data_IF_705813435494
#
_entry.id   IF_705813435494
#
_cell.length_a   1.000
_cell.length_b   1.000
_cell.length_c   1.000
_cell.angle_alpha   90.00
_cell.angle_beta   90.00
_cell.angle_gamma   90.00
#
_symmetry.space_group_name_H-M   'P 1'
#
loop_
_entity.id
_entity.type
_entity.pdbx_description
1 polymer ?
#
# COMPACT_ATOMS: atom_id res chain seq x y z
N UNK A 1 -27.06 29.84 -43.23
CA UNK A 1 -25.83 29.17 -42.52
C UNK A 1 -26.42 28.68 -40.81
N UNK A 2 -26.44 26.87 -40.96
CA UNK A 2 -27.15 26.37 -40.49
C UNK A 2 -26.86 26.43 -38.63
N UNK A 3 -27.71 26.33 -37.61
CA UNK A 3 -27.45 26.84 -36.58
C UNK A 3 -26.42 25.71 -35.81
N UNK A 4 -26.85 24.52 -36.31
CA UNK A 4 -25.29 23.76 -36.04
C UNK A 4 -23.78 24.29 -36.32
N UNK A 5 -23.82 25.21 -37.27
CA UNK A 5 -22.55 25.53 -37.67
C UNK A 5 -21.84 26.76 -36.56
N UNK A 6 -23.25 27.65 -35.78
CA UNK A 6 -23.02 28.39 -34.56
C UNK A 6 -22.97 27.70 -33.54
N UNK A 7 -22.97 26.38 -33.47
CA UNK A 7 -23.01 25.74 -31.73
C UNK A 7 -21.91 25.48 -31.76
N UNK A 8 -20.70 25.15 -33.24
CA UNK A 8 -19.23 24.52 -33.54
C UNK A 8 -18.91 25.56 -32.71
N UNK A 9 -18.94 26.54 -33.56
CA UNK A 9 -18.03 28.10 -32.90
C UNK A 9 -17.78 28.46 -31.72
N UNK A 10 -19.37 28.07 -31.04
CA UNK A 10 -18.88 28.45 -29.68
C UNK A 10 -18.06 26.91 -28.57
N UNK A 11 -18.46 26.35 -29.28
CA UNK A 11 -18.32 25.00 -28.58
C UNK A 11 -16.37 24.57 -28.40
N UNK A 12 -15.38 25.20 -29.47
CA UNK A 12 -14.28 24.67 -29.51
C UNK A 12 -13.86 25.99 -28.83
N UNK A 13 -13.80 27.05 -28.80
CA UNK A 13 -13.34 28.26 -27.73
C UNK A 13 -13.83 28.26 -26.25
N UNK A 14 -14.69 27.05 -26.16
CA UNK A 14 -15.04 27.11 -24.53
C UNK A 14 -14.30 25.69 -24.46
N UNK A 15 -13.83 24.72 -24.94
CA UNK A 15 -13.55 23.94 -24.76
C UNK A 15 -11.80 24.28 -24.57
N UNK A 16 -11.33 24.90 -24.77
CA UNK A 16 -9.89 25.62 -25.39
C UNK A 16 -10.09 26.42 -24.22
N UNK A 17 -10.62 27.44 -23.85
CA UNK A 17 -10.53 27.80 -22.45
C UNK A 17 -11.12 27.17 -21.08
N UNK A 18 -11.42 25.77 -21.29
CA UNK A 18 -11.62 24.76 -20.08
C UNK A 18 -10.28 24.18 -19.89
N UNK A 19 -9.58 24.00 -21.13
CA UNK A 19 -8.37 23.36 -20.99
C UNK A 19 -6.96 24.19 -20.53
N UNK A 20 -6.78 25.73 -21.21
CA UNK A 20 -6.37 26.38 -20.66
C UNK A 20 -6.37 26.65 -19.15
N UNK A 21 -7.66 27.08 -18.98
CA UNK A 21 -7.89 27.29 -17.02
C UNK A 21 -7.37 25.82 -16.42
N UNK A 22 -7.46 24.81 -16.66
CA UNK A 22 -7.44 23.50 -16.04
C UNK A 22 -5.89 23.61 -16.03
N UNK A 23 -5.26 23.73 -17.00
CA UNK A 23 -3.56 23.91 -17.26
C UNK A 23 -2.96 24.86 -16.50
N UNK A 24 -3.49 26.14 -16.72
CA UNK A 24 -2.85 27.48 -15.71
C UNK A 24 -3.33 27.07 -14.11
N UNK A 25 -4.18 26.61 -14.11
CA UNK A 25 -4.48 26.43 -12.54
C UNK A 25 -3.27 25.17 -12.01
N UNK A 26 -3.43 24.45 -12.92
CA UNK A 26 -1.84 23.37 -12.45
C UNK A 26 -1.04 23.96 -12.25
N UNK A 27 -0.70 24.83 -13.28
CA UNK A 27 1.01 25.38 -13.33
C UNK A 27 0.85 26.65 -12.07
N UNK A 28 -0.09 27.59 -11.91
CA UNK A 28 0.51 28.33 -11.14
C UNK A 28 -0.05 27.47 -9.27
N UNK A 29 -0.51 26.13 -9.32
CA UNK A 29 -0.17 25.44 -8.32
C UNK A 29 1.17 25.24 -8.35
N UNK A 30 1.50 24.39 -9.08
CA UNK A 30 3.03 23.78 -9.35
C UNK A 30 4.07 25.41 -8.54
N UNK A 31 3.48 26.73 -9.45
CA UNK A 31 4.60 27.72 -9.28
C UNK A 31 4.50 27.84 -7.47
N UNK A 32 3.17 28.26 -7.08
CA UNK A 32 3.69 28.79 -5.93
C UNK A 32 3.63 27.43 -4.82
N UNK A 33 3.87 26.11 -4.91
CA UNK A 33 4.65 25.37 -4.50
C UNK A 33 6.16 25.24 -4.64
N UNK A 34 6.49 25.36 -5.66
CA UNK A 34 7.81 25.79 -6.17
C UNK A 34 8.58 26.82 -5.87
N UNK A 35 7.88 27.89 -5.58
CA UNK A 35 8.14 29.59 -4.78
C UNK A 35 8.53 29.15 -3.08
N UNK A 36 7.59 28.74 -2.54
CA UNK A 36 8.03 28.12 -1.21
C UNK A 36 9.56 27.22 -1.42
N UNK A 37 10.15 27.74 -0.71
CA UNK A 37 11.64 26.90 -0.24
C UNK A 37 11.06 25.83 0.26
N UNK A 38 10.85 24.84 -0.28
CA UNK A 38 9.98 23.84 0.99
C UNK A 38 10.43 22.19 0.54
N UNK A 39 10.94 21.67 1.99
CA UNK A 39 11.76 20.40 1.94
C UNK A 39 10.74 19.62 0.78
N UNK A 40 11.37 18.83 0.45
CA UNK A 40 10.89 17.62 -0.23
C UNK A 40 11.23 16.50 -0.15
N UNK A 41 10.06 15.63 0.36
CA UNK A 41 10.07 14.31 0.98
C UNK A 41 9.83 12.67 -0.12
N UNK A 42 11.14 12.41 -0.26
CA UNK A 42 10.88 10.87 -1.45
C UNK A 42 10.09 10.04 -0.48
N UNK A 43 9.24 9.76 -0.99
CA UNK A 43 8.17 8.09 -0.42
C UNK A 43 8.41 7.79 -1.36
N UNK A 44 8.91 5.80 -1.17
CA UNK A 44 8.48 4.65 -2.16
C UNK A 44 7.43 3.88 -1.12
N UNK A 45 6.57 3.43 -2.17
CA UNK A 45 5.25 3.15 -1.51
C UNK A 45 4.86 1.90 -2.30
N UNK A 46 3.48 1.44 -2.23
CA UNK A 46 2.73 0.25 -2.76
C UNK A 46 1.67 0.50 -3.68
N UNK A 47 1.30 1.06 -5.03
CA UNK A 47 0.57 1.49 -5.50
C UNK A 47 -0.95 1.12 -5.04
N UNK A 48 -1.97 1.40 -4.39
CA UNK A 48 -3.26 1.52 -4.53
C UNK A 48 -3.46 1.19 -2.74
N UNK A 49 -2.36 0.99 -1.56
CA UNK A 49 -2.41 1.30 -0.32
C UNK A 49 -2.27 2.35 0.44
N UNK A 50 -1.70 3.66 -0.66
CA UNK A 50 -2.28 4.77 0.25
C UNK A 50 -2.65 5.76 -0.99
N UNK A 51 -4.24 6.07 -0.61
CA UNK A 51 -4.86 7.15 -1.02
C UNK A 51 -4.24 8.78 -1.35
N UNK A 52 -4.22 9.24 -2.47
CA UNK A 52 -3.70 9.83 -3.26
C UNK A 52 -4.13 11.28 -2.48
N UNK A 53 -4.98 11.31 -1.60
CA UNK A 53 -5.79 12.67 -1.11
C UNK A 53 -4.66 12.82 0.25
N UNK A 54 -4.30 11.66 0.58
CA UNK A 54 -3.54 11.59 1.80
C UNK A 54 -2.29 12.40 1.70
N UNK A 55 -1.72 12.18 0.50
CA UNK A 55 -0.34 13.19 0.10
C UNK A 55 -0.74 14.69 -0.15
N UNK A 56 -1.89 14.83 -0.87
CA UNK A 56 -2.23 16.21 -1.17
C UNK A 56 -2.71 16.90 0.15
N UNK A 57 -3.41 15.98 1.12
CA UNK A 57 -3.68 16.71 2.29
C UNK A 57 -2.14 16.91 3.28
N UNK A 58 -1.28 16.36 3.06
CA UNK A 58 -0.26 16.39 3.64
C UNK A 58 0.83 17.85 3.34
N UNK A 59 0.52 17.81 1.85
CA UNK A 59 1.64 19.13 1.35
C UNK A 59 0.38 19.96 1.23
N UNK A 60 -0.56 20.28 1.12
CA UNK A 60 -1.29 21.17 1.30
C UNK A 60 -1.29 22.07 3.10
N UNK A 61 -1.12 20.93 3.82
CA UNK A 61 -1.18 21.50 5.14
C UNK A 61 0.26 21.67 5.66
N UNK A 62 1.44 21.07 5.36
CA UNK A 62 2.69 20.87 5.85
C UNK A 62 3.55 22.26 4.68
N UNK A 63 3.22 21.98 3.74
CA UNK A 63 3.87 22.58 2.59
C UNK A 63 4.95 21.85 1.83
N UNK A 64 5.58 21.02 2.39
CA UNK A 64 6.06 19.64 2.27
C UNK A 64 5.85 19.26 0.48
N UNK A 65 6.55 19.00 -0.28
CA UNK A 65 6.06 18.64 -1.20
C UNK A 65 6.75 16.74 -1.32
N UNK A 66 5.74 16.15 -1.90
CA UNK A 66 5.75 14.39 -1.82
C UNK A 66 6.16 14.09 -2.58
N UNK A 67 7.63 13.64 -3.13
CA UNK A 67 7.99 12.74 -4.43
C UNK A 67 7.86 11.58 -4.61
N UNK A 68 6.42 10.99 -4.98
CA UNK A 68 6.02 9.59 -4.65
C UNK A 68 6.90 8.77 -5.92
N UNK A 69 6.90 7.30 -5.25
CA UNK A 69 7.48 6.57 -6.18
C UNK A 69 6.65 5.47 -5.59
N UNK A 70 5.18 5.62 -6.63
CA UNK A 70 4.08 3.98 -6.44
C UNK A 70 5.11 3.02 -7.15
N UNK A 71 5.64 2.02 -6.66
CA UNK A 71 5.23 0.44 -7.00
C UNK A 71 3.80 0.03 -7.48
N UNK A 72 4.04 -1.14 -8.48
CA UNK A 72 2.87 -2.12 -9.15
C UNK A 72 3.09 -3.09 -8.80
N UNK A 73 3.80 -3.57 -8.50
CA UNK A 73 4.10 -5.31 -7.69
C UNK A 73 4.45 -5.15 -6.68
N UNK A 74 4.62 -5.96 -5.56
CA UNK A 74 5.26 -6.19 -4.38
C UNK A 74 7.17 -6.98 -4.70
N UNK A 75 7.35 -7.42 -5.78
CA UNK A 75 8.48 -7.84 -6.32
C UNK A 75 9.36 -6.30 -6.89
N UNK A 76 8.47 -5.40 -6.98
CA UNK A 76 9.40 -4.14 -7.96
C UNK A 76 9.61 -3.34 -6.55
N UNK A 77 8.68 -3.02 -5.55
CA UNK A 77 9.06 -2.66 -4.48
C UNK A 77 10.48 -3.21 -3.37
N UNK A 78 10.11 -4.34 -3.23
CA UNK A 78 11.11 -5.42 -2.76
C UNK A 78 12.73 -4.82 -3.52
N UNK A 79 12.44 -5.24 -4.98
CA UNK A 79 13.71 -4.69 -5.52
C UNK A 79 14.44 -3.28 -5.20
N UNK A 80 13.40 -2.30 -5.12
CA UNK A 80 14.30 -1.00 -5.24
C UNK A 80 14.77 -0.57 -3.44
N UNK A 81 13.66 -1.35 -2.22
CA UNK A 81 14.30 -1.25 -1.03
C UNK A 81 15.64 -1.93 -0.96
N UNK A 82 15.86 -3.34 -1.84
CA UNK A 82 17.23 -3.93 -1.86
C UNK A 82 18.14 -3.37 -2.36
N UNK A 83 18.41 -2.63 -3.63
CA UNK A 83 19.21 -2.26 -4.33
C UNK A 83 19.21 -0.48 -4.06
N UNK A 84 18.22 -0.10 -3.50
CA UNK A 84 18.62 1.82 -3.35
C UNK A 84 17.49 2.29 -2.62
N UNK A 85 17.86 1.79 -1.04
CA UNK A 85 16.94 2.10 -0.19
C UNK A 85 17.48 3.65 0.49
N UNK A 86 18.55 4.11 0.09
CA UNK A 86 19.04 5.24 0.63
C UNK A 86 18.39 6.52 -0.04
N UNK A 87 17.88 6.06 -1.17
CA UNK A 87 17.38 6.70 -1.91
C UNK A 87 16.13 7.91 -1.76
N UNK A 88 15.00 7.09 -0.45
CA UNK A 88 14.01 7.56 0.16
C UNK A 88 13.91 8.14 1.67
N UNK A 89 13.14 8.70 2.10
CA UNK A 89 12.89 9.74 3.01
C UNK A 89 12.37 8.58 3.83
N UNK A 90 11.07 8.03 3.07
CA UNK A 90 10.04 7.33 3.77
C UNK A 90 9.99 5.50 2.93
N UNK A 91 9.61 4.80 3.26
CA UNK A 91 9.32 3.73 2.66
C UNK A 91 8.44 2.86 3.51
N UNK A 92 7.13 2.74 2.60
CA UNK A 92 6.14 1.42 3.37
C UNK A 92 6.65 0.41 2.42
N UNK A 93 6.72 -0.86 3.58
CA UNK A 93 6.63 -2.14 2.91
C UNK A 93 5.99 -2.97 4.00
N UNK A 94 6.09 -4.15 3.41
CA UNK A 94 4.73 -5.25 3.88
C UNK A 94 5.89 -5.77 5.05
N UNK A 95 4.81 -6.50 6.53
CA UNK A 95 5.57 -6.91 7.29
C UNK A 95 6.65 -8.16 6.92
N UNK A 96 5.65 -8.99 5.65
CA UNK A 96 6.36 -10.36 5.35
C UNK A 96 7.90 -9.68 5.02
N UNK A 97 8.05 -8.51 4.24
CA UNK A 97 9.01 -8.03 4.05
C UNK A 97 10.36 -7.56 5.03
N UNK A 98 9.87 -7.07 5.83
CA UNK A 98 10.23 -6.32 6.91
C UNK A 98 11.80 -6.79 7.83
N UNK A 99 11.84 -8.02 7.93
CA UNK A 99 12.84 -9.29 8.23
C UNK A 99 14.13 -8.91 8.00
N UNK A 100 14.31 -8.29 6.57
CA UNK A 100 16.23 -8.49 6.00
C UNK A 100 16.02 -6.85 5.92
N UNK A 101 15.66 -5.95 5.81
CA UNK A 101 15.88 -4.53 6.04
C UNK A 101 16.05 -4.65 7.19
N UNK A 102 15.45 -4.38 8.06
CA UNK A 102 15.80 -4.20 9.53
C UNK A 102 16.92 -5.08 10.32
N UNK A 103 17.11 -6.04 9.56
CA UNK A 103 18.25 -7.12 10.07
C UNK A 103 19.57 -6.17 9.18
N UNK A 104 19.73 -6.08 8.34
CA UNK A 104 20.79 -5.69 7.83
C UNK A 104 21.07 -3.77 8.40
N UNK A 105 20.13 -3.11 8.69
CA UNK A 105 19.96 -1.74 9.79
C UNK A 105 20.03 -0.84 8.54
N UNK A 106 19.51 -0.84 7.22
CA UNK A 106 19.37 0.34 6.37
C UNK A 106 18.68 1.23 6.54
N UNK A 107 17.46 1.17 8.14
CA UNK A 107 16.63 2.03 8.15
C UNK A 107 17.09 2.87 9.31
N UNK A 108 16.92 4.10 9.30
CA UNK A 108 17.49 5.00 11.02
C UNK A 108 16.68 4.50 12.24
N UNK A 109 16.73 4.89 13.12
CA UNK A 109 16.45 5.20 14.14
C UNK A 109 14.92 6.32 13.69
N UNK A 110 13.73 5.78 14.77
CA UNK A 110 12.51 6.85 14.33
C UNK A 110 12.70 7.58 15.88
N UNK A 111 13.06 9.20 15.53
CA UNK A 111 12.60 10.07 16.58
C UNK A 111 11.13 9.60 17.56
N UNK A 112 11.07 9.13 18.10
CA UNK A 112 9.83 9.09 19.12
C UNK A 112 9.41 10.56 19.45
N UNK A 113 10.17 11.33 20.04
CA UNK A 113 9.73 12.34 20.15
C UNK A 113 9.48 13.74 19.56
N UNK A 114 9.31 13.48 18.08
CA UNK A 114 9.05 13.76 17.25
C UNK A 114 7.11 13.46 16.94
N UNK A 115 7.01 12.28 17.04
CA UNK A 115 6.09 11.76 16.54
C UNK A 115 4.98 11.58 17.82
N UNK A 116 4.10 12.95 17.93
CA UNK A 116 2.86 13.28 18.89
C UNK A 116 1.95 11.80 19.16
N UNK A 117 1.57 11.20 17.93
CA UNK A 117 0.86 10.36 17.78
C UNK A 117 1.29 8.59 18.38
N UNK A 118 2.60 8.54 18.56
CA UNK A 118 3.04 7.43 18.61
C UNK A 118 2.56 6.59 19.78
N UNK A 119 1.50 7.13 20.87
CA UNK A 119 0.86 6.54 22.07
C UNK A 119 -0.38 5.61 21.48
N UNK A 120 -0.87 6.63 19.80
CA UNK A 120 -2.04 5.75 19.66
C UNK A 120 -1.71 4.67 19.05
N UNK A 121 -0.68 3.73 18.73
CA UNK A 121 -0.21 2.83 17.97
C UNK A 121 -0.70 1.69 18.62
N UNK A 122 -1.17 0.41 19.21
CA UNK A 122 -1.74 -0.49 19.35
C UNK A 122 -0.04 -1.27 20.21
N UNK A 123 -0.12 -1.45 21.42
CA UNK A 123 0.76 -2.95 21.97
C UNK A 123 1.74 -3.72 21.52
N UNK A 124 0.43 -4.08 20.78
CA UNK A 124 0.89 -5.49 19.99
C UNK A 124 1.63 -5.16 18.69
N UNK A 125 1.79 -3.99 17.92
CA UNK A 125 2.33 -3.14 16.96
C UNK A 125 3.95 -2.86 17.62
N UNK A 126 4.03 -3.11 18.99
CA UNK A 126 5.28 -2.38 18.95
C UNK A 126 6.29 -3.21 19.63
N UNK A 127 6.14 -4.50 19.28
CA UNK A 127 7.03 -5.51 19.90
C UNK A 127 6.95 -6.78 18.63
N UNK A 128 6.91 -6.36 17.17
CA UNK A 128 6.54 -7.18 16.77
C UNK A 128 7.93 -7.96 16.60
N UNK A 129 8.30 -9.59 15.62
CA UNK A 129 9.43 -10.19 16.00
C UNK A 129 10.26 -9.69 15.30
N UNK A 130 10.31 -8.46 13.71
CA UNK A 130 11.10 -8.29 13.14
C UNK A 130 11.26 -6.71 13.45
N UNK A 131 11.23 -6.12 14.38
CA UNK A 131 11.17 -4.97 15.30
C UNK A 131 10.62 -4.94 16.21
N UNK A 132 11.22 -5.69 17.72
CA UNK A 132 11.13 -5.70 19.13
C UNK A 132 11.11 -4.80 19.78
N UNK A 133 12.01 -3.64 19.43
CA UNK A 133 12.28 -2.59 20.63
C UNK A 133 11.22 -1.00 19.62
N UNK A 134 10.37 -1.51 18.60
CA UNK A 134 10.02 -0.65 17.94
C UNK A 134 11.14 0.33 17.47
N UNK A 135 12.06 0.47 17.18
CA UNK A 135 12.41 1.54 16.65
C UNK A 135 12.67 1.32 15.57
N UNK A 136 12.55 1.15 14.19
CA UNK A 136 12.40 0.96 12.62
C UNK A 136 11.13 1.41 12.28
N UNK A 137 10.04 1.06 12.33
CA UNK A 137 9.11 0.84 11.55
C UNK A 137 7.70 0.96 11.91
N UNK A 138 6.85 2.01 11.73
CA UNK A 138 5.20 2.57 12.30
C UNK A 138 4.44 1.72 11.69
N UNK A 139 3.89 0.85 12.34
CA UNK A 139 2.16 0.36 11.49
C UNK A 139 1.37 1.41 10.52
N UNK A 140 1.46 1.29 9.70
CA UNK A 140 -0.09 2.04 8.59
C UNK A 140 -1.25 1.24 8.93
N UNK A 141 -0.83 0.54 8.52
CA UNK A 141 -2.38 -0.43 8.22
C UNK A 141 -2.36 -1.77 8.81
N UNK A 142 -3.39 -3.00 9.18
CA UNK A 142 -3.52 -4.35 8.90
C UNK A 142 -4.82 -4.82 8.70
N UNK A 143 -4.92 -6.30 8.30
CA UNK A 143 -5.99 -6.99 8.25
C UNK A 143 -6.21 -8.19 8.46
N UNK A 144 -6.86 -8.56 7.96
CA UNK A 144 -6.95 -10.15 8.30
C UNK A 144 -7.53 -10.58 6.58
N UNK A 145 -6.56 -12.11 5.75
CA UNK A 145 -7.34 -12.56 4.96
C UNK A 145 -8.04 -13.62 5.54
N UNK A 146 -8.69 -13.98 5.20
CA UNK A 146 -9.96 -15.04 5.43
C UNK A 146 -11.25 -15.01 4.34
N UNK A 147 -12.25 -15.58 4.64
CA UNK A 147 -13.32 -16.42 3.38
C UNK A 147 -14.42 -15.33 3.21
N UNK A 148 -13.96 -14.79 1.80
CA UNK A 148 -15.12 -14.36 1.81
C UNK A 148 -16.37 -14.99 0.88
N UNK A 149 -17.96 -14.63 1.25
CA UNK A 149 -18.49 -15.99 1.09
C UNK A 149 -19.91 -15.17 0.61
N UNK A 150 -20.30 -16.09 -0.69
CA UNK A 150 -22.10 -16.32 -0.72
C UNK A 150 -22.86 -16.56 -0.10
N UNK A 151 -23.48 -15.84 0.39
CA UNK A 151 -24.60 -16.09 2.23
C UNK A 151 -25.65 -17.14 1.28
N UNK A 152 -26.08 -16.60 -0.22
CA UNK A 152 -27.19 -18.14 -0.99
C UNK A 152 -26.49 -18.79 -1.03
N UNK A 153 -25.61 -19.73 -1.24
CA UNK A 153 -25.13 -21.15 -1.79
C UNK A 153 -24.74 -21.89 -0.29
N UNK A 154 -25.55 -21.18 1.05
CA UNK A 154 -25.34 -21.69 2.75
C UNK A 154 -24.58 -21.26 3.19
N UNK A 155 -24.33 -21.83 4.61
CA UNK A 155 -23.27 -21.42 5.45
C UNK A 155 -21.52 -21.27 5.05
N UNK A 156 -21.03 -20.37 5.74
CA UNK A 156 -19.39 -20.62 4.99
C UNK A 156 -19.38 -21.64 5.82
N UNK A 157 -17.17 -22.23 5.54
CA UNK A 157 -16.81 -23.01 6.23
C UNK A 157 -16.69 -22.58 7.67
N UNK A 158 -16.72 -23.31 8.33
CA UNK A 158 -15.82 -22.71 9.88
C UNK A 158 -14.79 -23.01 9.95
N UNK A 159 -13.49 -23.69 9.06
CA UNK A 159 -12.22 -23.27 8.86
C UNK A 159 -11.30 -23.50 7.81
N UNK A 160 -10.42 -23.11 7.37
CA UNK A 160 -9.88 -23.97 6.02
C UNK A 160 -9.86 -25.49 6.08
N UNK A 161 -9.78 -26.92 6.96
CA UNK A 161 -9.96 -27.70 7.14
C UNK A 161 -11.50 -28.43 6.32
N UNK A 162 -12.57 -27.84 7.38
CA UNK A 162 -13.73 -27.66 6.89
C UNK A 162 -14.02 -27.77 5.21
N UNK A 163 -13.53 -26.22 4.79
CA UNK A 163 -13.54 -26.20 3.40
C UNK A 163 -13.00 -26.83 2.50
N UNK A 164 -11.91 -27.93 2.42
CA UNK A 164 -11.47 -28.76 1.93
C UNK A 164 -11.54 -29.71 2.21
N UNK A 165 -12.52 -30.80 3.10
CA UNK A 165 -13.00 -31.93 3.87
C UNK A 165 -14.05 -32.12 3.08
N UNK A 166 -14.90 -30.72 2.56
CA UNK A 166 -16.45 -31.07 3.13
C UNK A 166 -16.38 -30.92 0.69
N UNK A 167 -16.80 -32.22 0.35
CA UNK A 167 -17.30 -32.49 -1.35
C UNK A 167 -18.41 -31.40 -1.90
N UNK A 168 -18.86 -30.34 -1.12
CA UNK A 168 -19.58 -29.28 -1.42
C UNK A 168 -18.92 -28.10 -1.77
N UNK A 169 -17.81 -27.79 -1.46
CA UNK A 169 -17.33 -26.74 -1.89
C UNK A 169 -15.63 -27.42 -3.37
N UNK A 170 -16.49 -28.64 -3.82
CA UNK A 170 -14.93 -28.57 -4.68
C UNK A 170 -15.28 -28.24 -6.20
N UNK A 171 -14.33 -27.55 -6.85
CA UNK A 171 -14.49 -27.10 -7.78
C UNK A 171 -14.72 -25.24 -7.47
N UNK A 172 -15.04 -24.79 -6.28
CA UNK A 172 -16.34 -23.75 -6.17
C UNK A 172 -15.11 -22.47 -4.84
N UNK A 173 -13.92 -23.15 -5.14
CA UNK A 173 -13.14 -22.23 -4.04
C UNK A 173 -11.95 -21.39 -5.07
N UNK A 174 -11.93 -19.91 -4.89
CA UNK A 174 -10.89 -19.01 -5.56
C UNK A 174 -10.04 -18.57 -4.70
N UNK A 175 -8.67 -18.64 -4.79
CA UNK A 175 -7.78 -18.14 -3.47
C UNK A 175 -7.04 -16.92 -4.50
N UNK A 176 -6.71 -15.96 -3.48
CA UNK A 176 -5.65 -14.88 -4.27
C UNK A 176 -4.69 -15.16 -4.82
N UNK A 177 -4.71 -14.59 -5.77
CA UNK A 177 -3.08 -14.93 -6.77
C UNK A 177 -1.93 -14.12 -6.22
N UNK A 178 -1.78 -14.30 -4.35
CA UNK A 178 -0.70 -13.61 -3.55
C UNK A 178 0.27 -15.28 -3.14
N UNK A 179 1.36 -14.92 -3.86
CA UNK A 179 2.03 -16.02 -2.85
C UNK A 179 2.17 -16.57 -1.39
N UNK A 180 2.30 -15.65 -0.86
CA UNK A 180 2.40 -15.44 0.49
C UNK A 180 1.17 -15.77 0.75
N UNK A 181 -0.29 -15.62 0.39
CA UNK A 181 -1.81 -16.41 0.78
C UNK A 181 -1.80 -17.72 0.21
N UNK A 182 -1.32 -17.98 -1.02
CA UNK A 182 -1.22 -19.52 -1.17
C UNK A 182 -0.30 -20.17 -0.17
N UNK A 183 0.76 -20.20 -0.35
CA UNK A 183 2.02 -20.65 1.00
C UNK A 183 1.13 -20.75 2.01
N UNK A 184 0.43 -19.34 2.99
CA UNK A 184 -0.04 -19.50 4.20
C UNK A 184 -1.43 -20.60 4.02
N UNK A 185 -2.19 -20.32 2.72
CA UNK A 185 -3.56 -21.23 2.55
C UNK A 185 -2.87 -22.81 2.98
N UNK A 186 -2.14 -23.22 2.07
CA UNK A 186 -1.84 -24.61 2.02
C UNK A 186 -1.07 -25.17 3.22
N UNK A 187 0.18 -24.23 3.94
CA UNK A 187 0.51 -24.43 5.56
C UNK A 187 -0.63 -24.98 6.00
N UNK A 188 -1.88 -23.78 6.73
CA UNK A 188 -2.89 -24.62 6.98
C UNK A 188 -3.73 -25.20 6.66
N UNK A 189 -3.62 -25.87 5.51
CA UNK A 189 -4.53 -26.83 5.00
C UNK A 189 -4.20 -28.46 5.25
N UNK A 190 -2.15 -28.35 6.35
CA UNK A 190 -1.38 -29.65 5.27
C UNK A 190 -1.01 -30.20 4.75
N UNK A 191 -1.11 -29.60 3.38
CA UNK A 191 -1.06 -29.60 2.01
C UNK A 191 0.63 -29.62 1.69
N UNK A 192 1.02 -28.85 2.53
CA UNK A 192 2.55 -28.81 2.20
C UNK A 192 3.66 -29.17 3.21
N UNK A 193 3.19 -29.48 4.05
CA UNK A 193 4.42 -30.12 4.82
C UNK A 193 4.84 -31.61 5.06
N UNK A 194 5.33 -31.68 4.53
CA UNK A 194 5.87 -33.55 4.26
C UNK A 194 6.28 -33.61 5.99
N UNK A 195 5.84 -34.63 6.76
CA UNK A 195 6.02 -35.37 7.80
C UNK A 195 7.21 -35.26 8.44
N UNK A 196 8.58 -35.33 8.11
CA UNK A 196 9.73 -34.81 8.05
C UNK A 196 10.25 -33.36 8.59
N UNK A 197 9.13 -32.38 7.87
CA UNK A 197 9.46 -30.90 8.08
C UNK A 197 8.83 -30.40 9.54
N UNK A 198 7.79 -31.22 10.13
CA UNK A 198 7.14 -30.92 11.04
C UNK A 198 7.94 -31.50 12.57
N UNK A 199 9.34 -32.24 12.29
CA UNK A 199 9.84 -32.58 13.63
C UNK A 199 11.26 -31.82 14.03
N UNK A 200 11.29 -30.57 13.43
CA UNK A 200 12.37 -29.32 14.18
C UNK A 200 11.40 -28.49 14.45
N UNK A 201 10.90 -28.50 15.35
CA UNK A 201 10.22 -27.91 16.34
C UNK A 201 10.69 -28.26 17.64
#
# INVERSE_FOLDING_TARGET
MNRFLKLLVLVIPFSFLMGTWWGLRSIEKRLLFRNRAGTELKLLYRRGYLPPQVLTGFEEKTGIQVVGFPMETDQALWEEISERPANYDLIQLFSYMAQDPVGSQIFADLDKTKLSQISKVSVDFRHLPYDPEFRFLLPLNWGLNGFLWNTQTGPPPAGIKTLLSDKKFKGRVVLLPQQVEIFSFLEKSGALLPEWLEQEK
#
